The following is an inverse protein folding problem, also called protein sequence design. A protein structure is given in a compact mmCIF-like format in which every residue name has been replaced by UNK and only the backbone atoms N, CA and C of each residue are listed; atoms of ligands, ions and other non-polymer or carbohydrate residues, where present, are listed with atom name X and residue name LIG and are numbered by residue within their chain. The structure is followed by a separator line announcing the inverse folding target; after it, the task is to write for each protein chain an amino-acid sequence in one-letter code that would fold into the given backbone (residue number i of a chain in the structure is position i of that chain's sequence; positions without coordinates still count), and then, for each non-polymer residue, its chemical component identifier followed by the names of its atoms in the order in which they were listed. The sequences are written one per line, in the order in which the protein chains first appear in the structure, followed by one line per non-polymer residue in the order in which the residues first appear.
data_IF_329025299431
#
_entry.id   IF_329025299431
#
_cell.length_a   1.000
_cell.length_b   1.000
_cell.length_c   1.000
_cell.angle_alpha   90.00
_cell.angle_beta   90.00
_cell.angle_gamma   90.00
#
_symmetry.space_group_name_H-M   'P 1'
#
loop_
_entity.id
_entity.type
_entity.pdbx_description
1 polymer ?
#
# COMPACT_ATOMS: atom_id res chain seq x y z
N UNK A 1 -12.94 11.82 -0.29
CA UNK A 1 -14.04 11.56 -2.01
C UNK A 1 -15.58 12.61 -1.18
N UNK A 2 -15.85 12.43 -0.35
CA UNK A 2 -17.41 12.85 0.32
C UNK A 2 -17.42 14.46 -0.67
N UNK A 3 -16.04 15.27 -0.34
CA UNK A 3 -16.83 17.22 -0.56
C UNK A 3 -16.76 16.67 -2.15
N UNK A 4 -16.34 15.92 -2.87
CA UNK A 4 -16.11 16.11 -4.47
C UNK A 4 -17.57 15.30 -4.23
N UNK A 5 -18.16 14.48 -4.17
CA UNK A 5 -19.80 14.12 -4.30
C UNK A 5 -20.59 15.24 -4.01
N UNK A 6 -20.60 15.79 -2.59
CA UNK A 6 -21.25 16.96 -2.38
C UNK A 6 -21.39 17.98 -3.16
N UNK A 7 -20.04 18.58 -3.47
CA UNK A 7 -20.19 19.49 -4.71
C UNK A 7 -20.63 19.46 -6.13
N UNK A 8 -21.29 18.34 -6.18
CA UNK A 8 -21.84 17.80 -8.17
C UNK A 8 -20.38 17.62 -8.74
N UNK A 9 -19.31 17.45 -8.41
CA UNK A 9 -18.04 17.40 -9.01
C UNK A 9 -16.92 18.02 -9.55
N UNK A 10 -17.61 19.58 -8.99
CA UNK A 10 -16.68 20.60 -9.05
C UNK A 10 -15.35 20.48 -8.32
N UNK A 11 -14.13 20.23 -8.87
CA UNK A 11 -12.77 20.28 -8.24
C UNK A 11 -12.28 21.45 -7.47
N UNK A 12 -13.05 22.26 -7.65
CA UNK A 12 -12.35 24.00 -7.29
C UNK A 12 -13.02 24.01 -5.65
N UNK A 13 -13.77 23.82 -5.16
CA UNK A 13 -14.62 23.89 -3.82
C UNK A 13 -13.92 22.67 -3.14
N UNK A 14 -13.39 21.19 -3.07
CA UNK A 14 -12.47 20.85 -2.70
C UNK A 14 -10.66 21.12 -2.43
N UNK A 15 -10.36 22.03 -3.12
CA UNK A 15 -8.64 22.59 -3.05
C UNK A 15 -8.22 22.68 -1.56
N UNK A 16 -8.71 22.85 -0.91
CA UNK A 16 -8.60 22.96 0.80
C UNK A 16 -8.40 21.12 1.09
N UNK A 17 -8.73 20.70 0.70
CA UNK A 17 -8.79 19.24 1.06
C UNK A 17 -8.20 18.38 0.64
N UNK A 18 -7.83 18.40 -0.50
CA UNK A 18 -6.98 18.11 -2.09
C UNK A 18 -5.30 18.59 -0.83
N UNK A 19 -5.04 19.96 -1.18
CA UNK A 19 -3.94 19.94 -0.68
C UNK A 19 -3.38 19.28 1.32
N UNK A 20 -4.69 19.11 1.71
CA UNK A 20 -4.52 18.30 2.80
C UNK A 20 -4.56 16.83 2.77
N UNK A 21 -4.30 15.74 2.38
CA UNK A 21 -4.78 14.87 1.50
C UNK A 21 -3.22 14.69 0.95
N UNK A 22 -2.89 15.44 -0.18
CA UNK A 22 -1.48 15.62 -0.79
C UNK A 22 -0.66 15.68 0.53
N UNK A 23 -0.36 16.30 1.66
CA UNK A 23 0.67 17.00 2.82
C UNK A 23 0.42 15.50 3.33
N UNK A 24 -0.70 14.98 3.34
CA UNK A 24 -0.63 13.55 4.15
C UNK A 24 0.20 12.34 3.72
N UNK A 25 0.20 12.50 2.24
CA UNK A 25 0.23 11.26 1.43
C UNK A 25 1.95 11.80 1.29
N UNK A 26 2.66 12.85 1.31
CA UNK A 26 4.33 12.84 0.85
C UNK A 26 4.88 13.22 2.42
N UNK A 27 4.16 13.37 3.34
CA UNK A 27 4.56 13.18 4.59
C UNK A 27 5.14 11.81 4.46
N UNK A 28 4.03 10.76 4.66
CA UNK A 28 4.15 9.37 4.90
C UNK A 28 5.44 8.61 3.80
N UNK A 29 4.72 9.15 2.88
CA UNK A 29 5.97 8.51 1.62
C UNK A 29 7.32 9.27 1.96
N UNK A 30 7.76 10.01 2.74
CA UNK A 30 9.28 10.90 3.02
C UNK A 30 9.67 9.82 4.31
N UNK A 31 8.92 9.92 5.42
CA UNK A 31 8.87 8.96 6.13
C UNK A 31 9.56 7.66 6.07
N UNK A 32 8.54 6.71 5.07
CA UNK A 32 8.92 5.82 4.64
C UNK A 32 10.40 5.58 3.44
N UNK A 33 10.61 6.39 3.01
CA UNK A 33 12.14 6.84 2.47
C UNK A 33 13.38 7.01 3.63
N UNK A 34 12.55 7.76 4.73
CA UNK A 34 13.98 7.68 5.86
C UNK A 34 13.98 6.30 6.24
N UNK A 35 13.00 5.28 6.71
CA UNK A 35 12.91 4.02 7.46
C UNK A 35 13.11 3.11 6.89
N UNK A 36 12.66 3.00 5.64
CA UNK A 36 12.23 1.87 4.82
C UNK A 36 12.89 1.65 3.45
N UNK A 37 13.44 2.59 3.17
CA UNK A 37 13.65 2.60 1.43
C UNK A 37 14.09 1.62 1.17
N UNK A 38 15.13 0.47 1.48
CA UNK A 38 15.89 -0.36 1.16
C UNK A 38 14.87 -1.53 0.73
N UNK A 39 13.69 -2.09 1.83
CA UNK A 39 12.45 -2.79 1.75
C UNK A 39 11.49 -2.38 0.73
N UNK A 40 11.22 -0.76 0.33
CA UNK A 40 10.38 -0.27 -0.35
C UNK A 40 11.17 -0.58 -1.43
N UNK A 41 12.17 -0.37 -2.36
CA UNK A 41 13.08 -0.53 -3.42
C UNK A 41 13.06 -1.69 -3.86
N UNK A 42 13.08 -2.51 -2.74
CA UNK A 42 13.06 -4.22 -3.74
C UNK A 42 11.76 -5.03 -3.54
N UNK A 43 10.73 -4.50 -3.22
CA UNK A 43 9.31 -4.36 -3.58
C UNK A 43 9.06 -3.97 -4.93
N UNK A 44 8.89 -2.10 -4.95
CA UNK A 44 8.67 -1.99 -6.12
C UNK A 44 9.12 -1.94 -7.29
N UNK A 45 10.44 -2.64 -7.53
CA UNK A 45 11.33 -3.43 -8.50
C UNK A 45 10.92 -4.46 -8.98
N UNK A 46 10.37 -5.60 -7.47
CA UNK A 46 10.00 -6.63 -7.83
C UNK A 46 8.40 -6.36 -8.83
N UNK A 47 7.61 -5.64 -8.28
CA UNK A 47 6.31 -5.32 -9.09
C UNK A 47 6.37 -4.98 -10.53
N UNK A 48 7.61 -3.94 -10.86
CA UNK A 48 8.17 -3.56 -12.45
C UNK A 48 8.29 -4.25 -13.38
N UNK A 49 8.90 -5.28 -12.44
CA UNK A 49 9.28 -6.77 -13.52
C UNK A 49 8.27 -8.44 -13.28
N UNK A 50 7.00 -7.59 -12.71
CA UNK A 50 5.78 -8.72 -12.90
C UNK A 50 4.67 -8.07 -12.99
N UNK A 51 4.34 -6.95 -13.91
CA UNK A 51 3.43 -6.26 -14.33
C UNK A 51 2.29 -5.45 -13.39
N UNK A 52 2.92 -5.05 -11.94
CA UNK A 52 2.16 -4.52 -10.76
C UNK A 52 1.53 -5.49 -10.30
N UNK A 53 1.47 -7.01 -10.25
CA UNK A 53 0.87 -7.81 -9.68
C UNK A 53 1.98 -7.88 -8.18
N UNK A 54 0.33 -8.05 -7.43
CA UNK A 54 1.41 -8.47 -6.14
C UNK A 54 1.35 -9.52 -5.68
N UNK A 55 1.29 -10.49 -6.30
CA UNK A 55 0.92 -11.88 -5.84
C UNK A 55 2.16 -12.49 -6.05
N UNK A 56 2.90 -12.01 -6.83
CA UNK A 56 4.68 -12.20 -7.85
C UNK A 56 5.49 -11.83 -6.51
N UNK A 57 4.74 -10.45 -5.51
CA UNK A 57 6.10 -10.10 -5.26
C UNK A 57 6.02 -9.91 -3.22
N UNK A 58 5.13 -11.34 -2.95
CA UNK A 58 4.63 -11.34 -1.14
C UNK A 58 5.87 -11.58 -0.71
N UNK A 59 7.27 -11.84 -1.50
CA UNK A 59 8.34 -12.07 -0.52
C UNK A 59 8.60 -11.04 0.05
N UNK A 60 9.17 -9.81 -0.61
CA UNK A 60 9.38 -8.44 -0.89
C UNK A 60 8.21 -7.46 0.14
N UNK A 61 7.10 -7.69 -0.41
CA UNK A 61 6.09 -7.15 0.62
C UNK A 61 6.28 -7.46 2.00
N UNK A 62 6.22 -9.05 2.69
CA UNK A 62 6.59 -9.04 3.93
C UNK A 62 7.86 -8.33 4.66
N UNK A 63 8.69 -7.96 4.16
CA UNK A 63 9.78 -7.32 4.87
C UNK A 63 9.05 -5.76 4.93
N UNK A 64 8.85 -5.40 3.52
CA UNK A 64 8.17 -3.48 3.97
C UNK A 64 7.16 -4.11 5.17
N UNK A 65 6.36 -4.52 4.61
CA UNK A 65 5.26 -4.46 5.78
C UNK A 65 5.27 -4.65 7.34
N UNK A 66 6.64 -5.03 7.46
CA UNK A 66 7.17 -5.77 9.02
C UNK A 66 7.96 -3.78 9.32
N UNK A 67 8.63 -3.47 8.43
CA UNK A 67 9.59 -2.32 8.56
C UNK A 67 8.42 -1.33 8.73
N UNK A 68 7.06 -1.22 7.85
CA UNK A 68 6.56 0.08 7.91
C UNK A 68 5.66 -0.09 9.48
N UNK A 69 5.46 -1.37 9.98
CA UNK A 69 4.80 -1.32 11.18
C UNK A 69 6.11 -1.05 12.66
N UNK A 70 7.36 -1.15 12.49
CA UNK A 70 8.12 -0.99 13.22
C UNK A 70 8.40 -0.36 13.32
N UNK A 71 8.41 0.79 12.57
CA UNK A 71 9.03 2.26 12.42
C UNK A 71 8.14 3.57 11.92
N UNK A 72 7.11 3.54 11.70
CA UNK A 72 5.89 4.45 11.29
C UNK A 72 4.88 4.31 11.89
N UNK A 73 5.39 3.58 13.45
CA UNK A 73 3.75 3.82 14.04
C UNK A 73 2.29 2.97 14.39
N UNK A 74 2.98 1.63 13.29
CA UNK A 74 2.04 0.51 13.68
C UNK A 74 0.89 0.73 12.05
N UNK A 75 1.78 0.92 11.08
CA UNK A 75 0.84 0.85 9.68
C UNK A 75 0.82 -0.60 9.71
N UNK A 76 -0.30 -1.01 9.61
CA UNK A 76 -0.70 -2.12 9.10
C UNK A 76 -1.59 -2.41 8.54
N UNK A 77 -1.21 -2.94 7.28
CA UNK A 77 -2.07 -3.32 5.59
C UNK A 77 -3.06 -4.01 6.31
N UNK A 78 -4.45 -3.47 5.92
CA UNK A 78 -5.33 -4.42 5.90
C UNK A 78 -6.41 -4.38 5.28
N UNK A 79 -7.14 -5.85 4.83
CA UNK A 79 -8.16 -5.63 3.44
C UNK A 79 -9.59 -5.21 4.43
N UNK A 80 -10.18 -4.33 3.82
CA UNK A 80 -11.00 -3.88 4.22
C UNK A 80 -12.10 -4.98 4.01
N UNK A 81 -13.46 -5.29 4.69
CA UNK A 81 -14.32 -6.53 3.85
C UNK A 81 -14.10 -7.97 3.72
N UNK A 82 -12.44 -8.27 4.54
CA UNK A 82 -11.99 -9.36 4.14
C UNK A 82 -13.07 -10.29 5.97
N UNK A 83 -13.30 -11.70 6.06
CA UNK A 83 -14.57 -11.81 7.07
C UNK A 83 -13.36 -12.30 8.13
N UNK A 84 -13.50 -12.47 9.45
CA UNK A 84 -12.71 -12.32 10.53
C UNK A 84 -11.91 -13.89 10.06
N UNK A 85 -12.88 -15.32 9.30
CA UNK A 85 -13.02 -16.23 9.55
C UNK A 85 -11.71 -16.60 8.67
N UNK A 86 -10.98 -15.72 7.93
CA UNK A 86 -9.92 -16.08 6.56
C UNK A 86 -8.76 -14.99 7.37
N UNK A 87 -7.78 -15.82 6.79
CA UNK A 87 -6.54 -14.57 6.77
C UNK A 87 -6.13 -14.02 5.53
N UNK A 88 -5.86 -12.80 5.39
CA UNK A 88 -5.66 -11.86 4.46
C UNK A 88 -5.30 -12.43 3.54
N UNK A 89 -5.41 -12.31 2.17
CA UNK A 89 -4.59 -13.01 1.08
C UNK A 89 -2.88 -12.74 1.21
N UNK A 90 -2.32 -11.77 1.49
CA UNK A 90 -1.11 -11.16 1.73
C UNK A 90 -0.26 -11.92 2.45
N UNK A 91 -1.22 -12.39 3.63
CA UNK A 91 -0.87 -13.55 4.75
C UNK A 91 -1.09 -15.15 4.46
N UNK A 92 -1.37 -15.24 3.39
CA UNK A 92 -1.34 -16.81 3.10
C UNK A 92 -0.27 -17.59 2.61
N UNK A 93 -0.27 -18.42 3.04
CA UNK A 93 1.58 -19.11 2.98
C UNK A 93 1.09 -19.68 1.86
N UNK A 94 0.23 -20.44 1.32
CA UNK A 94 0.32 -21.17 -0.06
C UNK A 94 -1.09 -20.71 -0.74
N UNK A 95 -0.77 -19.86 -1.32
CA UNK A 95 -1.82 -18.99 -2.39
C UNK A 95 -1.75 -20.22 -4.12
N UNK A 96 -3.16 -20.30 -4.57
CA UNK A 96 -3.38 -21.17 -5.81
C UNK A 96 -2.73 -20.32 -6.82
N UNK A 97 -2.21 -18.89 -7.07
CA UNK A 97 -1.47 -18.06 -7.82
C UNK A 97 -0.38 -17.72 -7.50
N UNK A 98 0.95 -18.76 -8.15
CA UNK A 98 2.16 -18.03 -8.31
C UNK A 98 3.32 -17.84 -9.29
N UNK A 99 4.03 -16.87 -9.05
CA UNK A 99 4.75 -16.84 -10.77
C UNK A 99 4.86 -18.26 -11.32
N UNK A 100 4.32 -18.39 -12.72
CA UNK A 100 5.35 -19.20 -13.16
C UNK A 100 6.64 -19.24 -13.27
N UNK A 101 7.16 -20.06 -12.82
CA UNK A 101 8.73 -20.33 -13.25
C UNK A 101 8.99 -20.67 -14.62
N UNK A 102 9.35 -19.57 -14.99
CA UNK A 102 9.56 -20.30 -16.90
C UNK A 102 11.21 -20.81 -16.87
#
# INVERSE_FOLDING_TARGET
MLCKNESGGDPGACLKEGRRVTRCATDLVNKMRENCLEQFETHWNCLELNNQEYYACRKPERSLNKCMFEKLVRLVKTIPGTPSSRKQIHEVENPIYTTIQR
#
